data_IF_323628888642
#
_entry.id   IF_323628888642
#
_cell.length_a   1.000
_cell.length_b   1.000
_cell.length_c   1.000
_cell.angle_alpha   90.00
_cell.angle_beta   90.00
_cell.angle_gamma   90.00
#
_symmetry.space_group_name_H-M   'P 1'
#
loop_
_entity.id
_entity.type
_entity.pdbx_description
1 polymer ?
#
# COMPACT_ATOMS: atom_id res chain seq x y z
N UNK A 1 16.60 37.42 -13.40
CA UNK A 1 18.34 36.74 -13.96
C UNK A 1 19.29 35.65 -13.33
N UNK A 2 18.90 36.20 -11.86
CA UNK A 2 20.12 34.94 -11.47
C UNK A 2 19.36 33.29 -11.31
N UNK A 3 18.19 33.93 -10.94
CA UNK A 3 17.13 32.30 -10.25
C UNK A 3 17.08 31.92 -12.10
N UNK A 4 16.78 32.46 -12.93
CA UNK A 4 16.45 31.95 -14.41
C UNK A 4 17.74 31.09 -14.93
N UNK A 5 19.20 31.88 -14.98
CA UNK A 5 20.59 31.13 -14.98
C UNK A 5 20.69 30.10 -14.06
N UNK A 6 20.18 29.81 -13.08
CA UNK A 6 20.73 28.95 -12.42
C UNK A 6 19.91 27.56 -12.50
N UNK A 7 18.52 27.98 -12.60
CA UNK A 7 17.46 26.63 -13.48
C UNK A 7 17.96 26.30 -14.81
N UNK A 8 18.13 26.98 -15.49
CA UNK A 8 18.99 26.47 -16.85
C UNK A 8 20.27 25.54 -16.52
N UNK A 9 20.78 25.92 -14.97
CA UNK A 9 22.31 25.09 -14.83
C UNK A 9 21.05 23.61 -14.19
N UNK A 10 20.24 23.57 -13.31
CA UNK A 10 19.94 22.46 -12.77
C UNK A 10 19.34 22.02 -13.36
N UNK A 11 19.31 19.95 -13.55
CA UNK A 11 18.67 18.84 -14.18
C UNK A 11 17.18 18.84 -13.79
N UNK A 12 16.84 19.38 -12.50
CA UNK A 12 15.54 19.82 -11.76
C UNK A 12 14.88 21.14 -11.62
N UNK A 13 13.27 20.81 -12.33
CA UNK A 13 12.83 22.21 -12.61
C UNK A 13 12.85 22.72 -10.85
N UNK A 14 12.60 23.95 -10.96
CA UNK A 14 12.08 24.65 -9.47
C UNK A 14 11.22 24.22 -9.19
N UNK A 15 10.52 24.22 -7.85
CA UNK A 15 9.38 24.10 -7.70
C UNK A 15 8.01 25.39 -7.48
N UNK A 16 6.93 24.53 -8.21
CA UNK A 16 6.21 25.85 -8.59
C UNK A 16 6.10 26.90 -7.92
N UNK A 17 6.15 28.36 -8.39
CA UNK A 17 6.13 29.94 -7.62
C UNK A 17 5.37 29.37 -6.62
N UNK A 18 4.14 29.39 -6.68
CA UNK A 18 3.14 29.54 -5.51
C UNK A 18 3.26 28.59 -4.44
N UNK A 19 4.10 27.93 -4.47
CA UNK A 19 5.00 27.22 -3.12
C UNK A 19 5.55 28.41 -1.74
N UNK A 20 5.66 29.38 -2.34
CA UNK A 20 6.36 30.54 -1.21
C UNK A 20 4.99 31.27 -0.28
N UNK A 21 3.99 30.82 -1.00
CA UNK A 21 2.46 31.72 -1.05
C UNK A 21 1.98 30.52 0.73
N UNK A 22 2.52 29.66 0.88
CA UNK A 22 1.76 28.89 1.72
C UNK A 22 2.74 29.14 2.95
N UNK A 23 1.67 30.08 3.58
CA UNK A 23 2.39 30.19 4.92
C UNK A 23 1.70 30.12 6.29
N UNK A 24 1.39 30.02 7.25
CA UNK A 24 0.99 29.85 8.25
C UNK A 24 0.07 30.55 8.36
N UNK A 25 0.54 31.89 7.92
CA UNK A 25 -0.16 33.34 8.20
C UNK A 25 -1.49 33.41 7.56
N UNK A 26 -1.29 33.08 5.77
CA UNK A 26 -1.67 33.33 4.64
C UNK A 26 -3.02 31.83 4.61
N UNK A 27 -2.74 31.13 5.49
CA UNK A 27 -3.58 29.39 5.26
C UNK A 27 -4.56 30.15 6.69
N UNK A 28 -4.12 30.77 7.88
CA UNK A 28 -5.12 31.44 8.51
C UNK A 28 -6.69 31.86 8.36
N UNK A 29 -5.59 33.42 7.10
CA UNK A 29 -6.62 33.96 6.74
C UNK A 29 -7.44 33.52 5.56
N UNK A 30 -6.99 32.37 4.62
CA UNK A 30 -8.17 31.30 3.93
C UNK A 30 -9.22 30.50 5.28
N UNK A 31 -8.88 30.42 6.15
CA UNK A 31 -9.60 29.56 7.25
C UNK A 31 -11.24 31.00 7.40
N UNK A 32 -10.47 32.12 8.12
CA UNK A 32 -11.24 32.98 8.12
C UNK A 32 -11.95 33.57 6.62
N UNK A 33 -11.86 33.60 5.88
CA UNK A 33 -12.19 34.18 4.85
C UNK A 33 -13.35 33.08 4.71
N UNK A 34 -13.19 31.47 4.40
CA UNK A 34 -13.84 30.36 4.75
C UNK A 34 -15.14 30.66 5.70
N UNK A 35 -14.49 31.06 6.40
CA UNK A 35 -15.92 31.08 7.84
C UNK A 35 -17.10 32.07 7.69
N UNK A 36 -15.84 33.39 7.18
CA UNK A 36 -17.06 34.51 6.38
C UNK A 36 -17.73 34.35 5.42
N UNK A 37 -17.67 34.12 4.42
CA UNK A 37 -17.97 33.34 3.13
C UNK A 37 -18.98 32.07 3.05
N UNK A 38 -18.69 31.56 4.18
CA UNK A 38 -19.50 30.04 4.63
C UNK A 38 -20.98 29.69 2.96
N UNK A 39 -21.60 30.89 3.01
CA UNK A 39 -22.75 30.49 2.14
C UNK A 39 -22.63 30.90 0.37
N UNK A 40 -21.73 31.32 0.09
CA UNK A 40 -21.25 32.05 -1.22
C UNK A 40 -20.02 31.18 -1.84
N UNK A 41 -19.67 31.26 -3.66
CA UNK A 41 -18.89 30.75 -3.87
C UNK A 41 -17.88 31.51 -3.36
N UNK A 42 -16.60 30.82 -2.84
CA UNK A 42 -15.36 31.40 -2.48
C UNK A 42 -14.52 32.13 -3.84
N UNK A 43 -15.10 31.59 -5.37
CA UNK A 43 -14.32 32.63 -6.20
C UNK A 43 -14.74 33.57 -6.58
N UNK A 44 -15.89 33.89 -5.93
CA UNK A 44 -16.42 34.85 -6.66
C UNK A 44 -17.08 35.92 -5.42
N UNK A 45 -16.32 35.66 -4.01
CA UNK A 45 -16.46 36.59 -3.09
C UNK A 45 -14.62 37.28 -3.25
N UNK A 46 -15.67 39.30 -2.65
CA UNK A 46 -14.28 39.57 -2.66
C UNK A 46 -13.51 39.28 -1.17
N UNK A 47 -12.48 39.25 -1.03
CA UNK A 47 -11.73 38.90 -0.78
C UNK A 47 -11.25 40.38 0.51
N UNK A 48 -10.95 41.03 0.00
CA UNK A 48 -10.70 42.29 0.66
C UNK A 48 -12.00 42.53 1.27
N UNK A 49 -13.31 42.96 1.05
CA UNK A 49 -14.58 42.96 1.72
C UNK A 49 -14.77 41.96 2.71
N UNK A 50 -14.39 40.89 2.85
CA UNK A 50 -14.70 39.76 3.76
C UNK A 50 -13.57 39.91 4.83
N UNK A 51 -12.20 40.56 4.67
CA UNK A 51 -10.78 40.64 5.30
C UNK A 51 -10.57 41.97 5.89
N UNK A 52 -11.44 42.84 5.52
CA UNK A 52 -11.46 44.16 5.93
C UNK A 52 -10.57 44.38 7.46
N UNK A 53 -10.74 44.17 7.90
CA UNK A 53 -10.50 43.85 9.51
C UNK A 53 -8.76 43.55 10.04
N UNK A 54 -8.25 42.78 8.84
CA UNK A 54 -7.08 42.03 8.64
C UNK A 54 -5.60 42.57 8.16
N UNK A 55 -4.93 43.19 8.46
CA UNK A 55 -3.77 43.98 7.57
C UNK A 55 -3.43 42.27 7.17
N UNK A 56 -2.56 43.21 6.29
CA UNK A 56 -1.69 42.61 5.22
C UNK A 56 -2.11 41.26 4.48
N UNK A 57 -3.33 41.55 3.94
CA UNK A 57 -4.26 40.53 3.02
C UNK A 57 -3.34 40.47 1.49
N UNK A 58 -2.85 39.99 1.34
CA UNK A 58 -2.15 39.70 -0.06
C UNK A 58 -3.24 40.00 -1.63
N UNK A 59 -2.43 40.98 -2.28
CA UNK A 59 -3.22 41.07 -4.00
C UNK A 59 -3.08 39.65 -4.43
N UNK A 60 -2.85 38.38 -4.30
CA UNK A 60 -3.08 37.10 -4.86
C UNK A 60 -4.24 36.42 -4.52
N UNK A 61 -5.20 35.92 -5.35
CA UNK A 61 -6.16 35.11 -4.70
C UNK A 61 -6.19 33.89 -3.42
N UNK A 62 -6.54 34.14 -2.58
CA UNK A 62 -6.22 33.18 -1.72
C UNK A 62 -7.08 31.73 -1.99
N UNK A 63 -7.66 31.74 -2.90
CA UNK A 63 -8.61 30.34 -3.33
C UNK A 63 -7.55 29.69 -4.25
N UNK A 64 -6.32 29.90 -4.39
CA UNK A 64 -4.89 29.32 -4.79
C UNK A 64 -4.46 28.78 -4.04
N UNK A 65 -4.79 28.72 -2.78
CA UNK A 65 -4.14 27.82 -1.56
C UNK A 65 -4.92 26.72 -1.27
N UNK A 66 -6.40 26.75 -1.87
CA UNK A 66 -7.56 26.10 -1.38
C UNK A 66 -6.32 24.19 -2.70
N UNK A 67 -7.69 23.28 -1.79
CA UNK A 67 -6.97 21.52 -2.63
C UNK A 67 -7.46 21.63 -4.08
N UNK A 68 -6.66 21.27 -4.93
CA UNK A 68 -6.97 20.66 -6.15
C UNK A 68 -8.18 20.57 -6.21
N UNK A 69 -8.89 20.36 -7.03
CA UNK A 69 -10.05 20.07 -8.06
C UNK A 69 -10.00 18.67 -8.36
N UNK A 70 -9.88 17.69 -6.98
CA UNK A 70 -10.11 15.80 -7.41
C UNK A 70 -11.24 15.83 -7.94
N UNK A 71 -12.32 16.63 -8.42
CA UNK A 71 -13.50 15.57 -8.86
C UNK A 71 -13.51 16.06 -10.20
N UNK A 72 -12.43 16.74 -11.14
CA UNK A 72 -12.27 16.72 -12.42
C UNK A 72 -11.32 15.88 -12.81
N UNK A 73 -11.01 14.58 -11.97
CA UNK A 73 -10.33 13.76 -12.27
C UNK A 73 -10.60 12.41 -12.60
N UNK A 74 -11.95 12.53 -10.84
CA UNK A 74 -12.68 11.32 -11.30
C UNK A 74 -13.76 11.40 -12.07
N UNK A 75 -13.75 12.97 -12.81
CA UNK A 75 -15.04 12.69 -13.77
C UNK A 75 -14.36 12.10 -15.23
N UNK A 76 -13.24 13.09 -15.62
CA UNK A 76 -12.33 12.26 -16.88
C UNK A 76 -11.78 11.07 -16.82
N UNK A 77 -12.07 10.07 -15.24
CA UNK A 77 -11.63 8.84 -15.12
C UNK A 77 -10.05 8.57 -15.21
N UNK A 78 -9.15 9.60 -15.70
CA UNK A 78 -7.51 9.24 -15.65
C UNK A 78 -7.07 10.65 -15.98
N UNK A 79 -5.80 10.32 -16.02
CA UNK A 79 -5.08 11.79 -15.44
C UNK A 79 -3.74 11.62 -16.07
N UNK A 80 -2.61 12.68 -16.80
CA UNK A 80 -1.31 12.17 -17.87
C UNK A 80 -0.39 12.75 -16.55
N UNK A 81 0.57 12.16 -16.73
CA UNK A 81 2.15 11.88 -15.98
C UNK A 81 2.93 11.75 -16.95
N UNK A 82 4.07 12.40 -16.75
CA UNK A 82 5.44 12.47 -18.30
C UNK A 82 5.03 12.09 -19.22
N UNK A 83 3.35 12.23 -19.85
CA UNK A 83 3.12 11.83 -21.45
C UNK A 83 2.38 10.34 -20.93
N UNK A 84 2.24 9.53 -19.92
CA UNK A 84 1.47 8.37 -20.11
C UNK A 84 0.35 8.92 -19.57
N UNK A 85 -0.81 8.08 -19.53
CA UNK A 85 -1.68 8.28 -18.98
C UNK A 85 -1.97 7.39 -18.52
N UNK A 86 -2.89 7.69 -17.37
CA UNK A 86 -2.98 6.91 -16.12
C UNK A 86 -4.51 6.66 -15.83
N UNK A 87 -5.42 5.49 -15.34
CA UNK A 87 -6.73 5.69 -15.54
C UNK A 87 -6.89 5.21 -13.72
N UNK A 88 -7.65 6.21 -13.25
CA UNK A 88 -8.03 6.64 -12.10
C UNK A 88 -8.94 4.54 -11.28
N UNK A 89 -9.54 4.23 -12.51
CA UNK A 89 -9.75 2.86 -12.09
C UNK A 89 -9.42 2.20 -12.92
N UNK A 90 -7.93 1.56 -12.46
CA UNK A 90 -7.14 0.45 -12.87
C UNK A 90 -8.05 -0.82 -13.62
N UNK A 91 -8.28 -0.94 -14.90
CA UNK A 91 -9.06 -2.12 -15.39
C UNK A 91 -8.25 -2.72 -16.18
N UNK A 92 -7.67 -4.22 -15.91
CA UNK A 92 -6.87 -4.65 -16.58
C UNK A 92 -7.81 -5.40 -18.01
N UNK A 93 -6.83 -4.69 -19.45
CA UNK A 93 -7.59 -4.90 -20.46
C UNK A 93 -7.13 -6.19 -20.80
N UNK A 94 -9.16 -6.99 -21.37
CA UNK A 94 -8.93 -8.50 -21.70
C UNK A 94 -8.05 -8.36 -22.82
N UNK A 95 -7.48 -9.63 -23.07
CA UNK A 95 -6.85 -10.56 -24.05
C UNK A 95 -7.49 -10.17 -25.62
N UNK A 96 -9.09 -9.95 -25.56
CA UNK A 96 -9.89 -9.70 -26.86
C UNK A 96 -9.57 -8.36 -27.02
N UNK A 97 -9.37 -7.64 -25.84
CA UNK A 97 -9.67 -6.19 -26.42
C UNK A 97 -8.06 -5.26 -26.76
N UNK A 98 -7.01 -6.06 -26.73
CA UNK A 98 -5.80 -6.42 -27.15
C UNK A 98 -5.69 -6.92 -28.32
N UNK A 99 -6.79 -7.18 -28.77
CA UNK A 99 -6.86 -7.94 -30.48
C UNK A 99 -6.09 -9.35 -30.23
N UNK A 100 -5.91 -9.95 -28.85
CA UNK A 100 -5.14 -11.32 -28.57
C UNK A 100 -6.06 -12.40 -28.81
N UNK A 101 -5.71 -13.72 -29.03
CA UNK A 101 -6.64 -14.76 -29.00
C UNK A 101 -6.46 -15.56 -28.20
N UNK A 102 -7.57 -15.57 -27.08
CA UNK A 102 -8.07 -15.97 -26.11
C UNK A 102 -7.89 -17.31 -26.03
N UNK A 103 -7.06 -18.48 -24.96
CA UNK A 103 -7.11 -19.62 -25.05
C UNK A 103 -7.76 -20.55 -24.08
N UNK A 104 -8.10 -19.90 -22.89
CA UNK A 104 -8.76 -20.51 -22.01
C UNK A 104 -10.23 -19.94 -21.38
N UNK A 105 -11.06 -20.43 -20.90
CA UNK A 105 -12.45 -19.77 -20.99
C UNK A 105 -12.79 -18.30 -20.03
N UNK A 106 -13.62 -17.80 -21.01
CA UNK A 106 -13.76 -16.04 -20.47
C UNK A 106 -14.45 -15.91 -18.99
N UNK A 107 -15.45 -17.19 -18.88
CA UNK A 107 -16.08 -17.46 -17.49
C UNK A 107 -15.26 -17.55 -16.30
N UNK A 108 -15.17 -16.77 -15.22
CA UNK A 108 -14.12 -16.89 -14.15
C UNK A 108 -14.71 -18.06 -13.32
N UNK A 109 -16.46 -18.36 -13.12
CA UNK A 109 -16.58 -19.75 -12.69
C UNK A 109 -16.13 -20.80 -13.31
N UNK A 110 -15.62 -20.95 -14.59
CA UNK A 110 -14.99 -22.35 -14.92
C UNK A 110 -13.06 -22.69 -14.75
N UNK A 111 -13.33 -23.50 -14.16
CA UNK A 111 -11.82 -24.45 -14.01
C UNK A 111 -11.31 -24.22 -15.11
N UNK A 112 -10.06 -22.95 -15.31
CA UNK A 112 -9.37 -22.75 -15.95
C UNK A 112 -8.32 -23.58 -16.00
N UNK A 113 -7.58 -24.23 -15.29
CA UNK A 113 -6.35 -25.03 -14.79
C UNK A 113 -6.09 -26.19 -16.12
N UNK A 114 -7.21 -26.80 -16.54
CA UNK A 114 -7.31 -27.47 -17.67
C UNK A 114 -6.39 -26.86 -19.18
N UNK A 115 -6.81 -25.56 -19.50
CA UNK A 115 -6.61 -25.11 -20.17
C UNK A 115 -5.11 -24.32 -20.14
N UNK A 116 -4.63 -24.11 -18.72
CA UNK A 116 -3.61 -23.52 -18.89
C UNK A 116 -2.60 -24.43 -18.91
N UNK A 117 -2.75 -25.76 -18.51
CA UNK A 117 -1.88 -26.51 -18.64
C UNK A 117 -2.05 -26.91 -19.96
N UNK A 118 -2.75 -26.58 -20.74
CA UNK A 118 -2.30 -27.44 -22.23
C UNK A 118 -1.62 -25.94 -23.20
N UNK A 119 -2.16 -24.96 -22.64
CA UNK A 119 -1.55 -23.69 -23.20
C UNK A 119 0.13 -23.95 -22.96
N UNK A 120 0.46 -24.41 -21.90
CA UNK A 120 1.92 -24.51 -21.17
C UNK A 120 2.21 -25.78 -21.79
N UNK A 121 1.92 -26.80 -22.17
CA UNK A 121 1.95 -27.85 -22.78
C UNK A 121 2.47 -27.74 -24.32
N UNK A 122 1.24 -26.86 -25.16
CA UNK A 122 1.13 -26.20 -26.43
C UNK A 122 2.57 -25.27 -26.49
N UNK A 123 3.28 -24.57 -25.46
CA UNK A 123 4.56 -23.93 -25.41
C UNK A 123 5.87 -24.54 -25.25
N UNK A 124 5.98 -25.68 -24.64
CA UNK A 124 7.09 -26.42 -24.08
C UNK A 124 7.32 -27.10 -25.77
N UNK A 125 6.07 -28.02 -26.70
CA UNK A 125 6.13 -28.56 -27.78
C UNK A 125 6.62 -27.24 -29.05
N UNK A 126 6.08 -26.00 -28.69
CA UNK A 126 6.15 -25.04 -29.80
C UNK A 126 7.64 -24.75 -29.81
N UNK A 127 8.65 -24.83 -28.75
CA UNK A 127 9.87 -24.48 -28.36
C UNK A 127 10.42 -25.24 -28.72
N UNK A 128 10.42 -26.56 -28.73
CA UNK A 128 11.12 -27.99 -28.96
C UNK A 128 10.91 -27.63 -30.92
N UNK A 129 10.04 -26.96 -31.08
CA UNK A 129 9.97 -27.02 -32.96
C UNK A 129 10.46 -25.81 -32.84
N UNK A 130 10.67 -24.73 -32.49
CA UNK A 130 11.30 -23.75 -32.46
C UNK A 130 12.83 -23.67 -32.75
N UNK A 131 13.43 -25.10 -31.74
CA UNK A 131 14.63 -25.51 -31.61
C UNK A 131 14.97 -26.18 -33.30
N UNK A 132 14.43 -27.74 -33.03
CA UNK A 132 14.67 -27.82 -34.68
C UNK A 132 14.43 -27.03 -35.22
N UNK A 133 13.68 -25.58 -35.82
CA UNK A 133 13.62 -25.10 -37.03
C UNK A 133 14.86 -24.42 -36.97
N UNK A 134 15.14 -24.09 -35.62
CA UNK A 134 16.30 -23.21 -36.21
C UNK A 134 17.75 -24.04 -35.98
N UNK A 135 17.82 -25.59 -35.47
CA UNK A 135 19.03 -26.30 -36.18
C UNK A 135 19.08 -27.21 -37.78
N UNK A 136 17.73 -26.94 -38.43
CA UNK A 136 17.30 -26.97 -39.31
C UNK A 136 18.35 -26.62 -40.04
N UNK A 137 18.69 -26.94 -41.59
CA UNK A 137 19.71 -26.42 -42.90
C UNK A 137 19.28 -24.98 -43.28
N UNK A 138 20.16 -24.25 -43.37
CA UNK A 138 19.34 -22.96 -44.08
C UNK A 138 18.70 -23.03 -45.12
N UNK A 139 17.84 -22.63 -45.26
CA UNK A 139 16.60 -22.27 -46.73
C UNK A 139 17.61 -21.80 -47.49
N UNK A 140 17.41 -23.10 -48.54
CA UNK A 140 18.28 -22.46 -49.87
C UNK A 140 17.46 -21.19 -50.99
N UNK A 141 18.62 -20.66 -50.96
CA UNK A 141 18.26 -19.19 -51.76
C UNK A 141 16.94 -18.91 -52.95
N UNK A 142 16.77 -20.29 -53.25
CA UNK A 142 15.35 -20.49 -53.51
C UNK A 142 13.68 -20.73 -53.32
N UNK A 143 13.91 -20.37 -51.79
CA UNK A 143 12.71 -20.52 -51.09
C UNK A 143 11.83 -18.87 -50.88
N UNK A 144 10.93 -19.13 -51.39
CA UNK A 144 10.33 -17.51 -51.06
C UNK A 144 9.40 -17.85 -49.48
N UNK A 145 9.23 -19.06 -49.13
CA UNK A 145 8.49 -19.20 -47.88
C UNK A 145 9.05 -18.42 -46.45
N UNK A 146 8.25 -18.21 -45.65
CA UNK A 146 8.51 -17.61 -44.48
C UNK A 146 9.01 -18.82 -44.00
N UNK A 147 10.58 -18.28 -42.83
CA UNK A 147 11.20 -19.41 -42.22
C UNK A 147 10.30 -20.08 -41.10
N UNK A 148 10.58 -21.35 -40.58
CA UNK A 148 9.50 -22.14 -40.02
C UNK A 148 9.11 -21.23 -38.69
N UNK A 149 10.79 -20.98 -37.84
CA UNK A 149 11.39 -20.51 -36.63
C UNK A 149 10.21 -19.20 -36.41
N UNK A 150 9.90 -18.58 -37.62
CA UNK A 150 9.04 -17.17 -37.76
C UNK A 150 7.50 -17.44 -36.82
N UNK A 151 7.41 -18.41 -37.87
CA UNK A 151 5.79 -19.00 -37.10
C UNK A 151 5.41 -19.74 -35.49
N UNK A 152 6.97 -20.11 -35.42
CA UNK A 152 6.93 -20.93 -34.12
C UNK A 152 7.19 -19.67 -32.87
N UNK A 153 8.03 -18.35 -33.09
CA UNK A 153 7.79 -16.86 -32.46
C UNK A 153 6.38 -16.60 -31.85
N UNK A 154 5.80 -16.66 -33.05
CA UNK A 154 4.11 -15.93 -33.19
C UNK A 154 3.75 -16.66 -32.35
N UNK A 155 3.67 -17.99 -32.34
CA UNK A 155 2.81 -19.26 -31.44
C UNK A 155 2.95 -18.78 -29.92
N UNK A 156 4.52 -18.64 -29.81
CA UNK A 156 4.84 -18.42 -28.60
C UNK A 156 4.61 -17.33 -27.68
N UNK A 157 4.96 -16.16 -28.71
CA UNK A 157 4.16 -15.04 -27.79
C UNK A 157 2.73 -14.55 -27.87
N UNK A 158 2.05 -15.63 -28.77
CA UNK A 158 0.22 -15.96 -28.62
C UNK A 158 0.05 -16.99 -26.90
N UNK A 159 1.08 -17.87 -26.88
CA UNK A 159 0.49 -18.85 -25.94
C UNK A 159 1.35 -17.92 -24.36
N UNK A 160 2.17 -17.43 -24.54
CA UNK A 160 3.13 -15.95 -23.72
C UNK A 160 2.05 -15.19 -22.78
N UNK A 161 1.43 -14.46 -23.84
CA UNK A 161 0.53 -13.29 -23.62
C UNK A 161 -0.95 -13.79 -22.64
N UNK A 162 -1.16 -15.63 -23.76
CA UNK A 162 -2.27 -16.49 -22.53
C UNK A 162 -2.10 -16.51 -21.05
N UNK A 163 -0.82 -16.62 -20.64
CA UNK A 163 -0.63 -17.14 -19.51
C UNK A 163 -0.34 -15.54 -18.72
N UNK A 164 -0.14 -14.63 -19.27
CA UNK A 164 0.61 -13.82 -18.43
C UNK A 164 -1.05 -12.59 -18.38
N UNK A 165 -2.31 -12.83 -19.40
CA UNK A 165 -3.75 -12.70 -18.85
C UNK A 165 -4.35 -13.56 -17.86
N UNK A 166 -3.84 -14.35 -18.04
CA UNK A 166 -4.67 -15.76 -16.76
C UNK A 166 -4.17 -15.69 -15.53
N UNK A 167 -2.66 -15.23 -15.41
CA UNK A 167 -2.08 -15.19 -14.40
C UNK A 167 -2.58 -13.52 -13.57
N UNK A 168 -2.69 -12.44 -14.62
CA UNK A 168 -3.66 -10.85 -14.33
C UNK A 168 -4.81 -11.11 -13.51
N UNK A 169 -5.71 -12.22 -14.38
CA UNK A 169 -7.22 -12.12 -13.92
C UNK A 169 -6.88 -13.38 -12.43
N UNK A 170 -6.07 -13.50 -11.95
CA UNK A 170 -6.04 -14.58 -10.46
C UNK A 170 -5.76 -13.16 -9.58
N UNK A 171 -4.86 -12.01 -10.07
CA UNK A 171 -4.35 -11.13 -8.88
C UNK A 171 -5.67 -10.50 -7.46
N UNK A 172 -6.72 -10.74 -7.97
CA UNK A 172 -7.94 -10.28 -7.26
C UNK A 172 -8.48 -11.67 -6.08
N UNK A 173 -8.07 -12.36 -6.50
CA UNK A 173 -8.39 -13.69 -6.03
C UNK A 173 -7.14 -14.15 -4.79
N UNK A 174 -5.66 -13.83 -5.47
CA UNK A 174 -4.64 -13.50 -4.64
C UNK A 174 -4.86 -13.00 -3.37
N UNK A 175 -5.11 -11.16 -3.46
CA UNK A 175 -5.04 -10.60 -3.06
C UNK A 175 -6.44 -10.58 -1.49
N UNK A 176 -7.31 -11.45 -2.12
CA UNK A 176 -8.20 -11.65 -0.68
C UNK A 176 -7.69 -13.07 0.14
N UNK A 177 -7.27 -13.89 -0.63
CA UNK A 177 -6.56 -15.09 0.28
C UNK A 177 -5.18 -14.51 1.44
N UNK A 178 -4.36 -13.35 0.14
CA UNK A 178 -3.37 -12.85 1.19
C UNK A 178 -4.03 -11.89 2.41
N UNK A 179 -4.97 -11.30 2.40
CA UNK A 179 -5.68 -10.69 3.28
C UNK A 179 -6.27 -11.52 4.33
N UNK A 180 -6.44 -12.55 4.11
CA UNK A 180 -7.04 -14.14 5.13
C UNK A 180 -6.66 -14.29 6.05
N UNK A 181 -5.36 -14.85 4.86
CA UNK A 181 -4.09 -15.02 6.12
C UNK A 181 -3.88 -14.47 6.31
N UNK A 182 -3.23 -12.95 6.54
CA UNK A 182 -3.24 -11.98 7.34
C UNK A 182 -4.15 -11.50 8.50
N UNK A 183 -5.47 -11.60 8.77
CA UNK A 183 -6.02 -11.68 9.16
C UNK A 183 -6.14 -13.17 10.43
N UNK A 184 -5.85 -13.91 9.78
CA UNK A 184 -6.09 -15.47 10.76
C UNK A 184 -5.01 -14.81 11.59
N UNK A 185 -3.91 -14.36 10.57
CA UNK A 185 -2.67 -14.57 11.95
C UNK A 185 -2.72 -13.55 12.51
N UNK A 186 -3.00 -12.28 12.32
CA UNK A 186 -3.58 -11.31 13.36
C UNK A 186 -4.04 -11.71 14.96
N UNK A 187 -5.71 -12.45 14.48
CA UNK A 187 -6.21 -13.15 15.34
C UNK A 187 -5.33 -14.07 16.43
N UNK A 188 -4.50 -15.18 15.53
CA UNK A 188 -3.79 -15.91 16.82
C UNK A 188 -2.69 -15.22 17.38
N UNK A 189 -2.35 -13.85 16.75
CA UNK A 189 -1.15 -13.08 17.51
C UNK A 189 -2.07 -12.98 18.95
N UNK A 190 -3.31 -11.77 18.80
CA UNK A 190 -4.06 -11.68 19.84
C UNK A 190 -4.41 -12.24 20.67
N UNK A 191 -5.10 -14.03 20.78
CA UNK A 191 -5.04 -15.13 21.00
C UNK A 191 -3.54 -15.35 22.00
N UNK A 192 -2.84 -15.46 21.42
CA UNK A 192 -1.45 -15.39 22.04
C UNK A 192 -0.97 -14.97 23.32
N UNK A 193 -1.03 -13.21 22.82
CA UNK A 193 -1.01 -12.31 23.43
C UNK A 193 -1.95 -12.24 25.22
N UNK A 194 -3.12 -12.97 24.91
CA UNK A 194 -4.51 -12.60 25.97
C UNK A 194 -3.75 -14.02 26.97
N UNK A 195 -3.68 -14.70 25.99
CA UNK A 195 -2.85 -16.17 26.85
C UNK A 195 -1.87 -15.83 28.24
N UNK A 196 -0.81 -14.97 27.09
CA UNK A 196 0.33 -14.67 28.15
C UNK A 196 0.27 -13.39 29.30
N UNK A 197 -0.81 -12.58 28.80
CA UNK A 197 -1.38 -11.74 30.21
C UNK A 197 -2.11 -12.72 30.84
N UNK A 198 -3.02 -13.64 30.63
CA UNK A 198 -3.70 -13.79 31.91
C UNK A 198 -2.70 -15.21 32.62
N UNK A 199 -2.09 -15.91 32.23
CA UNK A 199 -0.61 -16.68 32.19
C UNK A 199 -0.01 -15.58 33.81
N UNK A 200 0.57 -14.10 33.16
CA UNK A 200 0.92 -13.43 34.20
C UNK A 200 0.27 -12.66 35.21
N UNK A 201 -1.36 -12.45 34.82
CA UNK A 201 -1.86 -12.33 35.89
C UNK A 201 -2.17 -13.48 37.10
N UNK A 202 -2.62 -14.96 36.21
CA UNK A 202 -2.52 -15.41 37.67
C UNK A 202 -0.98 -16.11 38.47
N UNK A 203 -0.50 -15.55 37.73
CA UNK A 203 1.25 -15.80 38.23
C UNK A 203 1.51 -14.68 39.32
N UNK A 204 1.13 -13.58 39.28
CA UNK A 204 0.83 -12.21 40.19
C UNK A 204 0.08 -12.12 41.12
N UNK A 205 -1.03 -13.46 41.38
CA UNK A 205 -2.21 -13.68 42.01
C UNK A 205 -2.08 -14.67 42.70
N UNK A 206 -0.91 -15.47 42.53
CA UNK A 206 -0.56 -16.42 43.39
C UNK A 206 0.38 -15.77 44.16
N UNK A 207 1.25 -14.73 43.46
CA UNK A 207 2.70 -14.01 44.17
C UNK A 207 2.34 -13.27 45.40
N UNK A 208 1.00 -12.50 45.48
CA UNK A 208 -0.26 -11.93 46.38
C UNK A 208 -0.30 -12.68 47.53
N UNK A 209 -0.90 -13.78 47.37
CA UNK A 209 -1.44 -14.73 48.15
C UNK A 209 -0.28 -15.21 49.07
N UNK A 210 0.66 -15.36 48.39
CA UNK A 210 1.85 -15.97 49.72
C UNK A 210 2.28 -14.80 49.94
N UNK A 211 2.30 -13.47 49.77
CA UNK A 211 3.21 -12.33 50.14
C UNK A 211 2.23 -11.99 51.58
N UNK A 212 1.07 -12.32 51.29
CA UNK A 212 -0.69 -12.12 52.24
C UNK A 212 -0.16 -13.19 53.09
N UNK A 213 0.06 -14.54 53.20
CA UNK A 213 0.10 -15.45 54.05
C UNK A 213 1.78 -15.08 54.60
N UNK A 214 2.55 -14.63 54.26
CA UNK A 214 3.38 -14.38 55.07
C UNK A 214 3.03 -13.20 55.86
N UNK A 215 2.96 -12.07 55.88
CA UNK A 215 2.52 -11.36 56.52
C UNK A 215 1.24 -11.88 57.51
N UNK A 216 0.23 -12.62 57.06
CA UNK A 216 -0.61 -12.98 58.36
C UNK A 216 0.44 -14.13 59.52
N UNK A 217 1.35 -14.63 59.13
CA UNK A 217 1.95 -15.10 59.54
C UNK A 217 3.42 -14.45 61.06
N UNK A 218 3.42 -13.23 60.24
CA UNK A 218 4.33 -12.49 61.41
C UNK A 218 3.92 -12.34 62.64
N UNK A 219 4.39 -12.53 63.54
CA UNK A 219 4.05 -12.16 64.76
C UNK A 219 3.55 -10.91 65.25
N UNK A 220 2.85 -10.34 65.65
CA UNK A 220 2.26 -9.06 66.29
C UNK A 220 3.12 -8.90 67.73
N UNK A 221 4.03 -8.88 67.65
CA UNK A 221 4.93 -8.30 68.89
C UNK A 221 6.08 -7.32 67.49
N UNK A 222 5.93 -5.79 67.17
CA UNK A 222 6.93 -4.99 67.36
C UNK A 222 6.21 -3.67 67.14
N UNK A 223 5.37 -3.48 68.22
CA UNK A 223 4.76 -1.83 68.36
C UNK A 223 5.73 -1.05 69.51
N UNK A 224 6.72 -0.13 69.36
CA UNK A 224 7.29 0.71 69.85
C UNK A 224 8.68 0.66 70.26
N UNK A 225 9.86 0.87 69.72
CA UNK A 225 10.79 2.11 69.82
C UNK A 225 11.46 2.84 69.47
N UNK A 226 10.84 4.35 69.53
CA UNK A 226 11.41 5.57 68.56
C UNK A 226 12.25 5.40 68.92
N UNK A 227 13.68 5.62 68.21
CA UNK A 227 15.07 6.27 68.18
C UNK A 227 15.50 7.19 66.81
N UNK A 228 15.58 8.13 66.60
CA UNK A 228 15.78 9.03 65.30
C UNK A 228 17.36 8.90 64.62
N UNK A 229 16.91 8.53 63.46
CA UNK A 229 18.65 9.01 62.95
C UNK A 229 18.61 9.45 61.21
N UNK A 230 18.29 10.51 61.13
CA UNK A 230 18.42 11.47 59.49
C UNK A 230 19.61 10.67 58.91
N UNK A 231 19.37 10.77 57.58
CA UNK A 231 19.74 9.79 55.88
C UNK A 231 18.79 10.21 55.19
N UNK A 232 19.24 10.78 54.36
CA UNK A 232 18.89 11.51 53.36
C UNK A 232 18.99 10.53 52.01
N UNK A 233 18.44 10.48 51.13
CA UNK A 233 18.10 9.45 50.02
C UNK A 233 16.91 10.34 49.06
N UNK A 234 17.61 10.99 48.09
CA UNK A 234 17.02 11.37 47.08
C UNK A 234 16.03 10.55 46.57
N UNK A 235 14.96 11.82 45.97
CA UNK A 235 13.44 11.72 45.41
C UNK A 235 14.41 11.62 43.87
N UNK A 236 14.78 10.70 43.44
CA UNK A 236 14.72 10.08 42.01
C UNK A 236 13.77 9.79 41.34
N UNK A 237 13.35 11.15 41.15
CA UNK A 237 11.91 11.27 39.86
C UNK A 237 12.19 10.52 39.24
N UNK A 238 12.00 9.01 38.75
CA UNK A 238 12.11 8.41 36.75
C UNK A 238 11.03 9.36 36.26
N UNK A 239 11.35 9.92 35.49
CA UNK A 239 10.98 10.34 34.35
C UNK A 239 9.63 9.37 34.14
N UNK A 240 8.35 9.33 34.00
CA UNK A 240 7.22 8.57 33.07
C UNK A 240 7.85 9.24 31.50
N UNK A 241 8.44 8.20 30.86
CA UNK A 241 9.02 8.66 29.54
C UNK A 241 7.85 8.23 28.59
N UNK A 242 7.46 8.93 28.23
CA UNK A 242 6.65 9.76 26.96
C UNK A 242 7.37 8.72 26.21
N UNK A 243 7.61 7.60 25.52
CA UNK A 243 7.43 6.92 24.10
C UNK A 243 6.54 5.83 23.89
N UNK A 244 5.53 5.78 24.07
CA UNK A 244 4.75 4.93 23.07
C UNK A 244 3.78 4.67 22.58
N UNK A 245 4.10 5.08 21.31
CA UNK A 245 3.18 5.46 19.95
C UNK A 245 4.69 5.46 19.08
N UNK A 246 4.28 5.12 17.74
CA UNK A 246 5.26 4.86 16.77
C UNK A 246 5.86 3.68 16.50
N UNK A 247 5.23 2.36 16.17
CA UNK A 247 5.85 1.25 14.93
C UNK A 247 4.95 0.20 14.96
N UNK A 248 4.38 0.08 13.64
CA UNK A 248 4.05 -1.08 13.34
C UNK A 248 4.55 -1.75 12.26
N UNK A 249 5.28 -0.96 11.50
CA UNK A 249 5.92 -0.55 10.39
C UNK A 249 7.48 -1.69 10.32
N UNK A 250 7.85 -2.22 11.52
CA UNK A 250 9.42 -3.17 11.39
C UNK A 250 9.47 -4.54 11.98
N UNK A 251 8.16 -5.26 11.53
CA UNK A 251 7.84 -6.97 11.76
C UNK A 251 7.08 -7.17 10.25
N UNK A 252 6.86 -6.76 9.78
CA UNK A 252 7.25 -7.15 8.14
C UNK A 252 8.00 -7.96 7.32
N UNK A 253 8.95 -8.38 8.03
CA UNK A 253 9.86 -9.46 7.42
C UNK A 253 10.25 -10.92 8.04
N UNK A 254 9.21 -11.28 7.46
CA UNK A 254 9.38 -12.64 6.76
C UNK A 254 7.68 -13.40 6.97
N UNK A 255 6.98 -12.52 5.78
CA UNK A 255 5.56 -13.14 4.93
C UNK A 255 6.47 -14.81 4.77
N UNK A 256 6.18 -15.88 5.30
CA UNK A 256 6.79 -16.98 4.88
C UNK A 256 5.89 -17.25 3.13
N UNK A 257 5.89 -17.55 2.21
CA UNK A 257 5.61 -17.37 1.06
C UNK A 257 5.09 -18.52 1.19
N UNK A 258 3.14 -18.36 0.69
CA UNK A 258 2.19 -18.95 0.19
C UNK A 258 2.93 -19.77 -0.94
N UNK A 259 2.29 -21.07 -0.38
CA UNK A 259 2.80 -22.46 -1.85
C UNK A 259 1.71 -22.32 -2.46
N UNK A 260 2.54 -22.43 -3.65
CA UNK A 260 1.57 -22.63 -4.39
C UNK A 260 0.38 -23.17 -4.70
N UNK A 261 0.43 -24.60 -3.93
CA UNK A 261 -0.97 -25.23 -3.62
C UNK A 261 -2.13 -24.41 -2.71
N UNK A 262 -1.70 -23.68 -1.80
CA UNK A 262 -2.94 -23.00 -1.61
C UNK A 262 -3.64 -21.91 -2.57
N UNK A 263 -2.49 -21.34 -3.38
CA UNK A 263 -3.46 -20.20 -4.19
C UNK A 263 -3.93 -21.25 -5.14
N UNK A 264 -4.03 -22.42 -4.90
CA UNK A 264 -4.90 -23.40 -6.03
C UNK A 264 -6.17 -24.12 -5.65
N UNK A 265 -5.76 -24.15 -4.66
CA UNK A 265 -6.90 -25.30 -3.64
C UNK A 265 -8.12 -24.03 -3.75
N UNK A 266 -7.88 -22.70 -3.18
CA UNK A 266 -9.09 -21.77 -2.80
C UNK A 266 -10.12 -21.50 -4.13
N UNK A 267 -9.27 -21.61 -5.40
CA UNK A 267 -10.28 -22.05 -6.79
C UNK A 267 -11.62 -22.27 -6.39
N UNK A 268 -11.33 -23.95 -6.12
CA UNK A 268 -12.35 -24.58 -5.72
C UNK A 268 -13.34 -24.60 -4.35
N UNK A 269 -12.94 -23.52 -3.66
CA UNK A 269 -14.46 -23.43 -2.63
C UNK A 269 -14.82 -22.01 -2.66
N UNK A 270 -14.86 -21.42 -4.19
CA UNK A 270 -16.11 -20.83 -4.77
C UNK A 270 -17.65 -21.33 -5.73
N UNK A 271 -17.34 -22.82 -5.18
CA UNK A 271 -18.36 -23.55 -6.16
C UNK A 271 -19.66 -23.83 -4.70
#
# INVERSE_FOLDING_TARGET
MEEEEAELRNPFPSPPSHYTKYTTHNLRLLDLFRERVADANISSASQYEALSDQNDVPEWPLVQLEKPRVDWILEEGHYTVFGDTWFVKETIPSLADLGGQQLYPVDPSVDRRPALRNVLRSLLVTYSRLLDALLAPPPTASSTAPPEWQRQVEWITVLGQNIMAAANDLRPVQARGNLELMLRRQLELRREETKAIHAKCDALEAKLAEIRMTVQTLPRDATVQAVGRHGTSSVNSVLFSQYFWLNPSSQLQRVASTTIEDVLCWAEEIS
#
